data_IF_944404887685
#
_entry.id   IF_944404887685
#
_cell.length_a   1.000
_cell.length_b   1.000
_cell.length_c   1.000
_cell.angle_alpha   90.00
_cell.angle_beta   90.00
_cell.angle_gamma   90.00
#
_symmetry.space_group_name_H-M   'P 1'
#
loop_
_entity.id
_entity.type
_entity.pdbx_description
1 polymer ?
#
# COMPACT_ATOMS: atom_id res chain seq x y z
N UNK A 1 11.77 -1.55 12.81
CA UNK A 1 10.87 -1.12 13.24
C UNK A 1 10.12 -1.19 11.46
N UNK A 2 8.21 -1.22 11.72
CA UNK A 2 7.91 -1.73 10.41
C UNK A 2 6.66 -0.47 10.46
N UNK A 3 6.60 0.45 9.59
CA UNK A 3 5.72 1.49 9.09
C UNK A 3 4.42 0.74 8.26
N UNK A 4 3.88 0.25 8.48
CA UNK A 4 2.68 -0.62 7.77
C UNK A 4 1.54 0.57 7.32
N UNK A 5 1.42 0.77 5.79
CA UNK A 5 0.80 1.77 5.61
C UNK A 5 -0.52 0.93 4.69
N UNK A 6 -1.43 1.14 5.82
CA UNK A 6 -3.03 0.74 4.55
C UNK A 6 -3.84 1.89 4.44
N UNK A 7 -4.72 1.58 4.00
CA UNK A 7 -5.58 2.91 3.25
C UNK A 7 -6.81 2.51 1.95
N UNK A 8 -7.40 2.48 1.04
CA UNK A 8 -8.57 2.31 0.28
C UNK A 8 -7.58 2.30 -0.93
N UNK A 9 -7.64 1.13 -1.76
CA UNK A 9 -7.37 1.44 -3.40
C UNK A 9 -7.39 2.81 -3.83
N UNK A 10 -6.47 3.61 -4.38
CA UNK A 10 -6.66 4.36 -5.14
C UNK A 10 -6.19 5.71 -3.76
N UNK A 11 -6.08 4.97 -2.33
CA UNK A 11 -5.57 6.33 -1.46
C UNK A 11 -4.20 6.44 -1.27
N UNK A 12 -3.32 6.21 -1.91
CA UNK A 12 -2.15 6.50 -2.36
C UNK A 12 -1.02 6.28 -1.52
N UNK A 13 -1.08 4.56 -0.68
CA UNK A 13 -0.40 4.07 0.47
C UNK A 13 1.30 3.94 -0.60
N UNK A 14 1.08 3.43 -1.84
CA UNK A 14 2.40 2.70 -2.81
C UNK A 14 3.12 4.30 -3.01
N UNK A 15 2.28 5.02 -3.26
CA UNK A 15 3.25 6.20 -3.40
C UNK A 15 3.95 6.71 -2.44
N UNK A 16 3.39 6.66 -0.99
CA UNK A 16 4.06 7.00 0.11
C UNK A 16 5.03 6.45 0.27
N UNK A 17 4.73 5.00 0.53
CA UNK A 17 5.71 3.96 0.64
C UNK A 17 7.20 4.20 -0.11
N UNK A 18 6.98 4.63 -1.62
CA UNK A 18 8.26 4.52 -2.10
C UNK A 18 8.89 5.94 -1.82
N UNK A 19 7.91 6.73 -1.63
CA UNK A 19 8.60 8.55 -0.98
C UNK A 19 8.96 8.39 0.55
N UNK A 20 9.08 7.30 1.09
CA UNK A 20 9.42 7.44 2.22
C UNK A 20 10.78 6.52 1.98
N UNK A 21 10.66 5.41 1.11
CA UNK A 21 11.97 4.64 0.91
C UNK A 21 13.04 5.79 0.16
N UNK A 22 12.77 6.77 -0.43
CA UNK A 22 13.56 7.67 -1.34
C UNK A 22 14.30 8.26 -0.06
N UNK A 23 13.89 8.85 0.81
CA UNK A 23 14.04 10.24 1.64
C UNK A 23 14.54 9.27 3.23
N UNK A 24 14.23 8.23 3.62
CA UNK A 24 14.71 7.73 5.09
C UNK A 24 16.13 6.45 4.59
N UNK A 25 17.47 6.83 5.31
CA UNK A 25 18.44 6.39 5.25
C UNK A 25 17.84 4.76 5.18
N UNK A 26 18.80 4.11 4.60
CA UNK A 26 18.40 2.93 5.01
C UNK A 26 16.91 2.24 4.98
N UNK A 27 16.09 2.65 4.38
CA UNK A 27 14.40 2.35 4.00
C UNK A 27 14.58 1.25 3.07
N UNK A 28 13.64 0.22 3.61
CA UNK A 28 13.61 -0.49 2.52
C UNK A 28 11.72 -0.74 2.38
N UNK A 29 11.40 -0.91 1.08
CA UNK A 29 10.47 -1.73 0.63
C UNK A 29 10.07 -3.16 0.36
N UNK A 30 9.16 -3.16 1.38
CA UNK A 30 8.44 -5.13 1.98
C UNK A 30 6.39 -4.90 0.94
N UNK A 31 6.48 -5.10 0.04
CA UNK A 31 5.30 -5.41 -0.89
C UNK A 31 4.30 -6.64 -0.12
N UNK A 32 3.23 -6.70 0.76
CA UNK A 32 2.38 -7.58 1.02
C UNK A 32 2.24 -8.26 -0.21
N UNK A 33 1.87 -7.11 -1.18
CA UNK A 33 1.19 -7.87 -2.79
C UNK A 33 2.34 -8.96 -3.29
N UNK A 34 3.10 -8.48 -3.07
CA UNK A 34 4.48 -9.83 -4.14
C UNK A 34 3.77 -10.87 -3.33
N UNK A 35 3.65 -11.61 -1.96
CA UNK A 35 3.30 -12.80 -1.59
C UNK A 35 2.04 -13.37 -2.63
N UNK A 36 0.81 -11.98 -2.23
CA UNK A 36 -0.36 -12.61 -3.15
C UNK A 36 0.06 -12.88 -4.83
N UNK A 37 0.13 -12.20 -5.29
CA UNK A 37 0.53 -12.19 -6.88
C UNK A 37 1.38 -13.76 -6.79
N UNK A 38 2.29 -13.97 -6.15
CA UNK A 38 2.88 -15.32 -5.93
C UNK A 38 2.25 -16.70 -5.77
N UNK A 39 0.98 -16.51 -4.98
CA UNK A 39 0.42 -17.47 -4.94
C UNK A 39 -0.77 -17.21 -6.19
N UNK A 40 -1.29 -16.64 -5.94
CA UNK A 40 -1.96 -16.25 -7.54
C UNK A 40 -1.39 -16.64 -8.81
N UNK A 41 0.09 -16.90 -9.42
CA UNK A 41 0.52 -17.65 -10.15
C UNK A 41 0.63 -18.86 -10.12
N UNK A 42 0.29 -19.28 -9.01
CA UNK A 42 0.82 -20.91 -8.50
C UNK A 42 -1.47 -21.53 -8.88
N UNK A 43 -2.44 -20.58 -8.93
CA UNK A 43 -3.53 -21.22 -8.36
C UNK A 43 -3.93 -20.93 -9.52
N UNK A 44 -4.69 -21.51 -10.43
CA UNK A 44 -5.84 -21.67 -11.72
C UNK A 44 -6.78 -20.48 -11.80
N UNK A 45 -6.32 -20.28 -12.84
CA UNK A 45 -7.45 -18.95 -12.91
C UNK A 45 -8.93 -18.83 -12.22
N UNK A 46 -9.39 -19.70 -12.48
CA UNK A 46 -10.86 -20.12 -11.85
C UNK A 46 -10.87 -19.98 -10.38
N UNK A 47 -10.20 -20.84 -9.98
CA UNK A 47 -10.10 -20.86 -7.98
C UNK A 47 -9.19 -19.40 -7.94
N UNK A 48 -8.98 -18.69 -8.09
CA UNK A 48 -8.58 -17.43 -7.97
C UNK A 48 -9.89 -16.49 -7.58
N UNK A 49 -9.49 -16.14 -5.84
CA UNK A 49 -10.33 -15.31 -5.09
C UNK A 49 -9.30 -14.12 -4.49
N UNK A 50 -9.61 -13.48 -3.39
CA UNK A 50 -8.88 -12.88 -2.79
C UNK A 50 -7.76 -13.35 -1.89
N UNK A 51 -6.43 -12.58 -2.18
CA UNK A 51 -5.56 -14.00 -1.96
C UNK A 51 -5.48 -13.40 -0.39
N UNK A 52 -6.02 -12.71 -0.14
CA UNK A 52 -5.73 -12.48 1.67
C UNK A 52 -6.98 -13.49 2.51
N UNK A 53 -7.78 -13.69 1.84
CA UNK A 53 -8.60 -15.16 2.36
C UNK A 53 -7.56 -16.25 2.36
N UNK A 54 -6.46 -16.67 1.31
CA UNK A 54 -5.78 -17.48 2.12
C UNK A 54 -4.68 -17.38 3.07
N UNK A 55 -4.89 -18.38 4.17
CA UNK A 55 -3.82 -18.46 5.20
C UNK A 55 -2.87 -18.25 4.96
N UNK A 56 -2.04 -18.79 3.68
CA UNK A 56 -0.46 -18.58 3.37
C UNK A 56 -0.50 -17.34 3.27
N UNK A 57 -1.15 -16.23 2.35
CA UNK A 57 -0.95 -15.27 2.27
C UNK A 57 -0.72 -14.61 3.45
N UNK A 58 -1.35 -14.71 4.33
CA UNK A 58 -0.95 -13.96 6.11
C UNK A 58 -0.02 -14.78 6.95
N UNK A 59 0.29 -16.35 6.25
CA UNK A 59 1.30 -16.61 6.92
C UNK A 59 2.70 -15.75 6.37
N UNK A 60 2.63 -16.22 4.68
CA UNK A 60 3.84 -15.66 4.12
C UNK A 60 3.97 -14.31 4.46
N UNK A 61 3.48 -13.39 4.50
CA UNK A 61 3.61 -11.83 4.97
C UNK A 61 4.06 -11.81 6.69
N UNK A 62 3.64 -12.49 7.35
CA UNK A 62 3.84 -12.18 9.06
C UNK A 62 5.65 -12.98 8.21
N UNK A 63 5.98 -14.32 7.97
CA UNK A 63 7.21 -14.71 8.25
C UNK A 63 8.20 -13.72 7.70
N UNK A 64 7.93 -13.39 6.44
CA UNK A 64 9.02 -12.66 5.75
C UNK A 64 9.26 -11.44 6.11
N UNK A 65 7.98 -10.41 6.66
CA UNK A 65 8.46 -9.17 7.49
C UNK A 65 9.00 -9.49 8.91
N UNK A 66 9.00 -10.73 9.77
CA UNK A 66 9.60 -10.81 11.08
C UNK A 66 10.83 -11.48 10.31
N UNK A 67 11.41 -11.97 9.77
CA UNK A 67 12.56 -12.29 8.69
C UNK A 67 13.39 -10.88 8.70
N UNK A 68 12.96 -10.24 7.80
CA UNK A 68 13.23 -8.64 7.52
C UNK A 68 13.14 -7.72 8.53
N UNK A 69 12.59 -7.84 9.88
CA UNK A 69 12.51 -6.86 10.81
C UNK A 69 13.80 -7.28 12.08
N UNK A 70 13.75 -8.76 12.07
CA UNK A 70 14.91 -9.13 12.84
C UNK A 70 16.29 -8.87 12.12
N UNK A 71 16.30 -8.74 10.64
CA UNK A 71 18.02 -8.52 10.43
C UNK A 71 18.08 -7.31 9.47
N UNK A 72 17.07 -6.30 9.18
CA UNK A 72 17.30 -4.74 8.36
C UNK A 72 17.44 -4.25 9.54
N UNK A 73 18.50 -3.02 9.40
CA UNK A 73 18.49 -2.31 10.77
C UNK A 73 17.84 -1.14 10.60
N UNK A 74 17.53 -0.88 9.21
CA UNK A 74 16.60 0.63 8.90
C UNK A 74 15.08 0.29 8.93
N UNK A 75 14.75 1.42 8.44
CA UNK A 75 12.98 1.29 8.39
C UNK A 75 12.93 0.31 7.38
N UNK A 76 11.40 -0.48 7.80
CA UNK A 76 10.57 -1.29 6.63
C UNK A 76 9.26 -0.66 6.42
N UNK A 77 8.65 -0.62 4.74
CA UNK A 77 7.65 0.18 4.94
C UNK A 77 6.79 -0.51 4.51
N UNK A 78 5.54 -1.09 4.45
CA UNK A 78 4.59 -1.71 4.01
C UNK A 78 3.36 -1.62 3.52
N UNK A 79 2.97 -1.20 1.99
CA UNK A 79 1.74 -0.74 1.96
C UNK A 79 0.78 -1.93 1.47
N UNK A 80 -0.18 -1.91 2.02
CA UNK A 80 -1.15 -3.05 2.10
C UNK A 80 -2.73 -2.18 2.60
N UNK A 81 -3.97 -2.74 1.82
CA UNK A 81 -5.04 -2.90 1.66
C UNK A 81 -5.36 -3.87 2.79
N UNK A 82 -5.70 -3.78 4.18
CA UNK A 82 -6.19 -4.92 5.10
C UNK A 82 -7.35 -4.14 5.92
N UNK A 83 -8.39 -4.71 5.52
CA UNK A 83 -10.06 -4.47 5.92
C UNK A 83 -10.06 -5.03 6.71
N UNK A 84 -10.18 -6.53 7.08
CA UNK A 84 -10.56 -7.18 7.99
C UNK A 84 -9.52 -7.57 9.48
N UNK A 85 -10.03 -6.90 10.37
CA UNK A 85 -9.85 -7.18 11.92
C UNK A 85 -8.57 -8.80 12.01
N UNK A 86 -9.51 -9.32 11.52
CA UNK A 86 -8.89 -11.16 11.73
C UNK A 86 -7.52 -10.76 11.05
N UNK A 87 -7.61 -10.60 9.75
CA UNK A 87 -6.84 -10.18 9.00
C UNK A 87 -5.45 -10.00 9.25
N UNK A 88 -5.72 -8.28 9.77
CA UNK A 88 -4.56 -7.63 10.47
C UNK A 88 -4.13 -8.27 11.90
N UNK A 89 -5.04 -8.87 12.46
CA UNK A 89 -4.18 -9.52 13.90
C UNK A 89 -3.33 -10.54 13.50
N UNK A 90 -3.90 -11.34 12.47
CA UNK A 90 -2.82 -12.83 12.24
C UNK A 90 -1.86 -12.07 11.80
N UNK A 91 -1.48 -11.00 10.59
CA UNK A 91 -0.12 -9.66 10.13
C UNK A 91 0.31 -9.07 11.14
N UNK A 92 0.15 -8.01 11.07
CA UNK A 92 0.31 -6.96 11.99
C UNK A 92 -0.04 -7.06 13.63
N UNK A 93 -0.90 -7.67 14.02
CA UNK A 93 -0.81 -8.15 15.16
C UNK A 93 0.07 -9.12 15.51
N UNK A 94 0.38 -10.45 15.00
CA UNK A 94 1.98 -11.24 15.37
C UNK A 94 2.78 -10.39 15.76
N UNK A 95 2.84 -9.66 14.31
CA UNK A 95 4.89 -9.06 14.67
C UNK A 95 4.86 -8.32 15.68
N UNK A 96 3.86 -7.91 16.30
CA UNK A 96 3.60 -7.00 17.37
C UNK A 96 3.95 -7.95 18.52
N UNK A 97 2.95 -9.42 18.83
CA UNK A 97 3.11 -9.97 19.57
C UNK A 97 4.34 -10.41 19.91
N UNK A 98 5.40 -10.76 18.54
CA UNK A 98 6.83 -10.80 18.32
C UNK A 98 7.61 -9.87 19.15
N UNK A 99 6.91 -8.50 19.70
CA UNK A 99 8.05 -7.99 20.21
C UNK A 99 8.50 -6.94 18.88
N UNK A 100 7.99 -6.83 17.54
CA UNK A 100 8.86 -5.94 16.85
C UNK A 100 7.86 -4.66 17.06
N UNK A 101 8.38 -3.44 16.68
CA UNK A 101 7.78 -2.19 16.59
C UNK A 101 7.42 -1.67 15.74
N UNK A 102 5.83 -1.99 15.43
CA UNK A 102 5.32 -1.64 14.21
C UNK A 102 3.85 -0.49 15.01
N UNK A 103 4.11 0.40 13.92
CA UNK A 103 3.60 1.53 13.44
C UNK A 103 2.39 1.47 11.92
N UNK A 104 1.64 1.89 12.55
CA UNK A 104 0.53 1.20 11.24
C UNK A 104 -0.23 3.41 11.13
N UNK A 105 -0.37 3.24 9.95
CA UNK A 105 -1.51 4.66 9.84
C UNK A 105 -2.09 4.12 8.20
N UNK A 106 -3.45 4.69 8.68
CA UNK A 106 -4.55 4.06 7.47
C UNK A 106 -4.61 5.59 6.91
N UNK A 107 -4.26 5.44 5.57
CA UNK A 107 -4.11 6.82 4.84
C UNK A 107 -5.44 6.69 4.16
N UNK A 108 -6.66 8.17 4.84
CA UNK A 108 -8.14 8.57 4.47
C UNK A 108 -8.08 9.68 3.18
N UNK A 109 -9.02 9.25 2.54
CA UNK A 109 -9.65 10.64 1.78
C UNK A 109 -11.12 10.37 1.75
N UNK A 110 -11.43 11.49 1.17
CA UNK A 110 -13.00 11.51 0.96
C UNK A 110 -13.15 10.75 -0.35
N UNK A 111 -14.60 10.09 -0.46
CA UNK A 111 -14.82 8.69 -1.42
C UNK A 111 -14.78 9.97 -2.92
N UNK A 112 -15.05 10.71 -2.85
CA UNK A 112 -14.92 11.44 -4.08
C UNK A 112 -13.35 11.59 -4.73
N UNK A 113 -12.65 11.78 -3.99
CA UNK A 113 -10.78 12.11 -4.10
C UNK A 113 -10.57 10.71 -4.41
N UNK A 114 -10.62 9.61 -3.63
CA UNK A 114 -10.45 8.17 -4.07
C UNK A 114 -11.03 7.76 -5.24
N UNK A 115 -12.28 7.80 -5.98
CA UNK A 115 -12.41 7.60 -7.18
C UNK A 115 -12.56 8.10 -8.15
N UNK A 116 -11.49 9.50 -8.40
CA UNK A 116 -11.07 10.40 -8.82
C UNK A 116 -9.44 10.08 -9.24
N UNK A 117 -8.83 9.42 -8.04
CA UNK A 117 -7.33 9.13 -8.39
C UNK A 117 -7.30 7.70 -8.60
N UNK A 118 -8.49 6.72 -8.92
CA UNK A 118 -8.77 5.76 -9.38
C UNK A 118 -8.75 6.07 -10.95
N UNK A 119 -10.13 6.76 -11.42
CA UNK A 119 -9.99 7.20 -12.62
C UNK A 119 -9.10 7.71 -13.26
N UNK A 120 -8.31 8.32 -12.84
CA UNK A 120 -6.73 9.20 -13.53
C UNK A 120 -5.99 7.89 -13.85
N UNK A 121 -5.84 6.94 -12.29
CA UNK A 121 -4.87 5.84 -12.67
C UNK A 121 -5.42 4.72 -13.76
N UNK A 122 -6.74 4.75 -14.22
CA UNK A 122 -7.45 4.46 -15.14
C UNK A 122 -6.87 4.71 -16.36
N UNK A 123 -7.59 5.48 -16.43
CA UNK A 123 -7.37 6.80 -17.91
C UNK A 123 -5.38 6.73 -18.40
N UNK A 124 -4.47 6.82 -17.42
CA UNK A 124 -3.40 6.53 -17.63
C UNK A 124 -2.72 4.90 -18.12
N UNK A 125 -3.39 4.13 -17.55
CA UNK A 125 -3.22 2.73 -17.96
C UNK A 125 -4.25 2.39 -19.52
N UNK A 126 -5.11 2.95 -19.62
CA UNK A 126 -5.54 2.84 -20.75
C UNK A 126 -4.99 3.15 -21.89
N UNK A 127 -4.10 4.31 -21.57
CA UNK A 127 -3.23 5.24 -22.92
C UNK A 127 -1.84 4.41 -23.27
N UNK A 128 -1.34 3.68 -22.19
CA UNK A 128 0.01 2.53 -22.34
C UNK A 128 -0.70 1.06 -22.72
N UNK A 129 -2.03 0.89 -22.37
CA UNK A 129 -2.12 -0.80 -23.04
C UNK A 129 -2.97 -0.95 -24.29
N UNK A 130 -2.48 -0.96 -25.52
CA UNK A 130 -3.43 -1.22 -26.68
C UNK A 130 -3.91 -2.66 -26.46
N UNK A 131 -2.63 -3.49 -25.76
CA UNK A 131 -2.87 -4.84 -25.77
C UNK A 131 -3.59 -5.55 -24.54
N UNK A 132 -4.37 -4.34 -23.07
CA UNK A 132 -4.35 -5.15 -22.12
C UNK A 132 -5.84 -4.24 -20.88
N UNK A 133 -6.69 -3.77 -22.15
CA UNK A 133 -7.41 -3.14 -21.39
C UNK A 133 -8.48 -3.69 -20.40
N UNK A 134 -8.80 -5.02 -21.01
CA UNK A 134 -9.76 -5.60 -20.18
C UNK A 134 -9.14 -6.28 -18.63
N UNK A 135 -8.10 -6.33 -18.69
CA UNK A 135 -7.48 -6.60 -17.65
C UNK A 135 -7.20 -5.88 -16.75
N UNK A 136 -6.94 -4.19 -16.71
CA UNK A 136 -6.68 -3.16 -16.62
C UNK A 136 -8.13 -2.54 -15.96
N UNK A 137 -9.35 -2.47 -16.61
CA UNK A 137 -10.49 -2.23 -16.20
C UNK A 137 -11.47 -3.31 -15.36
N UNK A 138 -10.90 -4.37 -15.22
CA UNK A 138 -11.64 -5.31 -14.43
C UNK A 138 -10.60 -5.02 -12.96
N UNK A 139 -9.87 -4.63 -12.74
CA UNK A 139 -8.93 -4.57 -11.56
C UNK A 139 -9.63 -3.53 -10.94
N UNK A 140 -10.04 -2.38 -11.89
CA UNK A 140 -10.30 -0.97 -11.58
C UNK A 140 -11.63 -0.89 -10.97
N UNK A 141 -12.66 -2.01 -11.90
CA UNK A 141 -14.16 -2.49 -10.71
C UNK A 141 -14.04 -3.17 -9.89
N UNK A 142 -13.02 -3.88 -9.48
CA UNK A 142 -12.86 -4.26 -8.67
C UNK A 142 -12.51 -3.28 -7.28
N UNK A 143 -11.26 -2.69 -7.54
CA UNK A 143 -11.03 -1.28 -6.89
C UNK A 143 -12.20 -0.19 -6.63
N UNK A 144 -13.09 -0.13 -7.44
CA UNK A 144 -14.14 0.60 -7.32
C UNK A 144 -15.12 0.45 -6.56
N UNK A 145 -15.34 -1.06 -6.56
CA UNK A 145 -16.48 -1.47 -6.22
C UNK A 145 -16.11 -2.46 -4.31
N UNK A 146 -14.96 -1.99 -3.65
CA UNK A 146 -14.33 -2.14 -2.91
C UNK A 146 -14.19 -0.62 -1.56
N UNK A 147 -14.29 0.61 -2.83
CA UNK A 147 -14.20 1.85 -2.37
C UNK A 147 -14.79 1.90 -0.72
N UNK A 148 -15.85 2.50 -0.66
CA UNK A 148 -17.11 1.84 0.02
C UNK A 148 -17.01 1.35 1.33
N UNK A 149 -16.82 -0.02 1.58
CA UNK A 149 -16.68 -0.93 2.48
C UNK A 149 -14.70 -0.70 3.23
N UNK A 150 -13.95 -0.25 2.16
CA UNK A 150 -12.67 0.02 2.51
C UNK A 150 -13.34 1.09 3.80
N UNK A 151 -14.18 1.99 2.84
CA UNK A 151 -13.81 3.63 3.67
C UNK A 151 -14.36 3.36 5.20
N UNK A 152 -15.10 2.52 5.07
CA UNK A 152 -16.21 2.30 6.45
C UNK A 152 -15.46 1.56 7.57
N UNK A 153 -14.76 0.44 7.18
CA UNK A 153 -13.85 -0.80 7.77
C UNK A 153 -12.79 0.30 8.36
N UNK A 154 -12.06 0.78 7.70
CA UNK A 154 -10.63 1.87 8.04
C UNK A 154 -10.82 2.74 8.97
N UNK A 155 -12.20 3.18 9.23
CA UNK A 155 -12.86 3.42 10.50
C UNK A 155 -12.57 2.96 11.78
N UNK A 156 -12.53 1.88 11.67
CA UNK A 156 -12.59 0.92 13.59
C UNK A 156 -11.16 1.33 14.25
N UNK A 157 -11.42 1.16 15.26
CA UNK A 157 -10.48 1.30 16.13
C UNK A 157 -9.73 0.48 15.95
N UNK A 158 -9.20 -0.70 15.06
CA UNK A 158 -8.03 -1.48 15.17
C UNK A 158 -7.20 -0.81 14.21
N UNK A 159 -7.59 0.42 13.12
CA UNK A 159 -6.93 1.04 12.32
C UNK A 159 -6.91 2.30 12.33
N UNK A 160 -6.85 2.99 13.89
CA UNK A 160 -6.29 4.06 14.26
C UNK A 160 -5.22 4.63 13.74
N UNK A 161 -4.68 6.40 14.01
CA UNK A 161 -3.73 6.17 13.44
C UNK A 161 -4.47 7.07 12.05
N UNK A 162 -5.15 7.83 11.66
CA UNK A 162 -5.90 8.38 10.53
C UNK A 162 -4.99 8.94 9.59
N UNK A 163 -4.48 9.43 8.53
CA UNK A 163 -4.22 10.39 7.59
C UNK A 163 -4.83 10.89 6.65
N UNK A 164 -5.35 11.72 6.73
CA UNK A 164 -6.41 12.38 5.74
C UNK A 164 -5.56 13.30 4.11
N UNK A 165 -5.82 12.63 3.10
CA UNK A 165 -4.39 12.76 2.05
C UNK A 165 -5.52 13.44 1.14
N UNK A 166 -6.62 14.38 1.41
CA UNK A 166 -7.62 15.14 0.41
C UNK A 166 -6.50 16.25 -0.24
N UNK A 167 -6.02 16.83 0.71
CA UNK A 167 -5.46 18.22 0.43
C UNK A 167 -3.67 18.05 0.49
N UNK A 168 -3.41 17.50 0.99
CA UNK A 168 -1.79 17.28 1.14
C UNK A 168 -1.13 16.67 0.12
N UNK A 169 0.09 16.94 -0.48
CA UNK A 169 0.74 15.70 -1.78
C UNK A 169 1.56 14.62 -0.64
N UNK A 170 1.90 13.98 -1.55
CA UNK A 170 2.32 12.82 -1.08
C UNK A 170 3.56 12.81 -0.23
N UNK A 171 4.19 14.02 -0.80
CA UNK A 171 5.93 14.10 0.06
C UNK A 171 5.63 14.53 1.39
N UNK A 172 4.57 15.10 1.56
CA UNK A 172 3.86 15.69 3.13
C UNK A 172 3.25 14.89 4.21
N UNK A 173 2.44 14.16 3.04
CA UNK A 173 1.94 12.66 3.97
C UNK A 173 3.25 11.66 4.18
N UNK A 174 4.15 11.37 3.12
CA UNK A 174 5.25 10.95 4.13
C UNK A 174 6.23 12.03 4.85
N UNK A 175 6.51 12.73 4.95
CA UNK A 175 6.90 13.59 6.32
C UNK A 175 5.63 13.43 7.40
N UNK A 176 4.43 13.59 7.16
CA UNK A 176 3.42 13.72 8.89
C UNK A 176 3.76 12.17 9.28
N UNK A 177 3.99 10.74 8.44
CA UNK A 177 4.75 9.21 9.01
C UNK A 177 5.58 9.47 9.00
N UNK A 178 6.30 9.79 8.82
CA UNK A 178 8.04 9.97 9.56
C UNK A 178 7.87 10.51 10.81
N UNK A 179 7.56 11.91 10.38
CA UNK A 179 7.46 12.66 11.68
C UNK A 179 7.01 11.99 13.09
N UNK A 180 5.68 11.42 12.79
CA UNK A 180 5.44 10.43 13.90
C UNK A 180 6.05 9.01 14.57
N UNK A 181 6.72 8.63 13.07
CA UNK A 181 7.76 7.51 13.61
C UNK A 181 8.98 8.08 13.99
N UNK A 182 9.52 9.37 14.36
CA UNK A 182 10.41 9.53 14.64
C UNK A 182 11.68 9.17 13.50
N UNK A 183 11.51 9.11 12.22
CA UNK A 183 12.16 8.91 10.89
C UNK A 183 12.65 9.76 10.31
N UNK A 184 14.30 9.98 10.71
CA UNK A 184 14.64 11.56 9.54
C UNK A 184 14.56 10.87 8.16
N UNK A 185 13.83 11.76 7.01
CA UNK A 185 13.88 12.24 6.01
C UNK A 185 14.81 13.04 5.40
N UNK A 186 15.25 12.95 4.28
CA UNK A 186 16.56 13.91 3.40
C UNK A 186 15.06 14.73 2.82
N UNK A 187 15.17 16.19 2.94
CA UNK A 187 14.83 17.18 2.29
C UNK A 187 14.09 16.81 0.42
N UNK A 188 12.96 17.19 0.67
CA UNK A 188 12.27 16.95 -0.98
C UNK A 188 12.54 17.73 -1.74
N UNK A 189 13.61 17.54 -2.54
CA UNK A 189 14.31 17.97 -3.59
C UNK A 189 13.57 18.14 -5.20
N UNK A 190 12.58 17.61 -5.15
CA UNK A 190 11.66 17.21 -6.43
C UNK A 190 10.82 18.27 -6.49
N UNK A 191 11.18 19.19 -8.16
CA UNK A 191 10.16 20.06 -8.20
C UNK A 191 8.59 18.94 -8.85
N UNK A 192 8.02 20.23 -8.20
CA UNK A 192 6.65 19.72 -9.36
C UNK A 192 6.02 18.69 -10.20
N UNK A 193 6.99 19.26 -11.52
CA UNK A 193 7.13 18.23 -12.27
C UNK A 193 7.96 17.00 -12.33
N UNK A 194 8.99 17.07 -11.68
CA UNK A 194 9.97 15.81 -11.21
C UNK A 194 8.97 14.79 -10.56
N UNK A 195 8.31 15.51 -9.22
CA UNK A 195 6.89 14.68 -8.58
C UNK A 195 6.19 13.73 -9.46
N UNK A 196 5.67 14.61 -10.34
CA UNK A 196 4.33 14.18 -11.37
C UNK A 196 5.32 13.18 -12.22
N UNK A 197 6.02 12.87 -12.82
CA UNK A 197 6.99 11.92 -13.36
C UNK A 197 6.98 10.63 -12.63
N UNK A 198 7.77 10.59 -11.84
CA UNK A 198 7.87 9.83 -10.81
C UNK A 198 6.96 9.19 -10.10
N UNK A 199 5.85 9.33 -9.98
CA UNK A 199 4.41 9.57 -9.69
C UNK A 199 3.71 8.61 -10.58
N UNK A 200 3.99 8.93 -12.05
CA UNK A 200 3.62 8.17 -13.20
C UNK A 200 4.19 6.97 -13.27
N UNK A 201 6.10 6.55 -13.11
CA UNK A 201 6.82 5.82 -13.37
C UNK A 201 6.33 5.13 -11.99
N UNK A 202 6.39 5.73 -11.14
CA UNK A 202 5.65 4.30 -10.19
C UNK A 202 4.68 3.28 -9.80
N UNK A 203 3.50 4.36 -10.84
CA UNK A 203 2.05 3.82 -11.18
C UNK A 203 2.75 2.42 -11.96
N UNK A 204 3.61 2.94 -13.46
CA UNK A 204 3.44 1.81 -14.10
C UNK A 204 4.75 0.62 -13.63
N UNK A 205 5.33 0.76 -12.91
CA UNK A 205 6.44 -0.35 -12.79
C UNK A 205 5.30 -1.40 -12.02
N UNK A 206 4.57 -0.80 -10.79
CA UNK A 206 3.40 -2.08 -10.03
C UNK A 206 2.14 -2.59 -11.10
N UNK A 207 1.98 -2.20 -12.66
CA UNK A 207 1.42 -2.74 -13.60
C UNK A 207 1.69 -4.03 -13.85
N UNK A 208 1.35 -5.31 -13.12
CA UNK A 208 1.92 -6.75 -13.18
C UNK A 208 -0.02 -7.02 -14.07
N UNK A 209 0.37 -7.42 -15.49
CA UNK A 209 -0.19 -7.95 -16.31
C UNK A 209 -0.14 -9.70 -15.87
N UNK A 210 -1.18 -9.60 -14.83
CA UNK A 210 -1.27 -11.49 -14.54
C UNK A 210 -2.31 -11.77 -15.31
#
# INVERSE_FOLDING_TARGET
MLVWINGPFGGGKTQVAHELVRRARGGVLCDPEEVGFGLHRMTPRPLRGDFQDLPAWRQGVFEVLDLVLARHPGPVFAPMTVIEPDYFAETVGRLREKGHDVRHFALMADRATVLRRLRERAFGRAVQAVAGQAAALRLESFAVSKVDICLERLQAPEFAEHVWTDRIPVAQVADRVAASCGIPLAPNRDGALRGRLRRAWTGVRHIRLD
#
